data_IF_400644532366
#
_entry.id   IF_400644532366
#
_cell.length_a   1.000
_cell.length_b   1.000
_cell.length_c   1.000
_cell.angle_alpha   90.00
_cell.angle_beta   90.00
_cell.angle_gamma   90.00
#
_symmetry.space_group_name_H-M   'P 1'
#
loop_
_entity.id
_entity.type
_entity.pdbx_description
1 polymer ?
#
# COMPACT_ATOMS: atom_id res chain seq x y z
N UNK A 1 -0.23 12.76 25.28
CA UNK A 1 0.70 12.82 23.93
C UNK A 1 0.24 14.23 23.37
N UNK A 2 1.83 14.45 22.49
CA UNK A 2 1.84 15.23 22.23
C UNK A 2 1.25 15.60 20.74
N UNK A 3 0.91 16.45 20.05
CA UNK A 3 -0.25 16.24 18.40
C UNK A 3 0.89 15.24 17.47
N UNK A 4 2.39 15.61 17.52
CA UNK A 4 3.26 14.90 16.58
C UNK A 4 3.53 13.57 16.95
N UNK A 5 2.88 13.28 17.89
CA UNK A 5 3.40 11.70 18.81
C UNK A 5 1.68 11.26 17.90
N UNK A 6 0.87 11.55 17.86
CA UNK A 6 0.01 10.99 17.25
C UNK A 6 -0.01 10.89 15.75
N UNK A 7 0.80 12.18 15.17
CA UNK A 7 0.88 11.29 13.64
C UNK A 7 1.98 10.74 13.53
N UNK A 8 3.32 10.85 14.36
CA UNK A 8 4.02 9.55 14.19
C UNK A 8 3.70 8.55 13.70
N UNK A 9 3.01 8.06 14.80
CA UNK A 9 1.84 6.67 15.26
C UNK A 9 1.26 6.87 14.05
N UNK A 10 0.58 7.21 13.12
CA UNK A 10 -0.20 6.89 12.07
C UNK A 10 1.01 7.25 10.86
N UNK A 11 2.44 7.53 10.92
CA UNK A 11 3.32 7.32 9.56
C UNK A 11 3.71 6.14 9.69
N UNK A 12 3.99 5.63 11.19
CA UNK A 12 4.90 4.36 11.68
C UNK A 12 3.73 3.06 11.18
N UNK A 13 1.84 3.30 11.65
CA UNK A 13 1.63 2.36 11.04
C UNK A 13 0.98 2.57 9.58
N UNK A 14 1.38 3.22 8.90
CA UNK A 14 1.21 3.00 7.30
C UNK A 14 2.56 2.82 6.77
N UNK A 15 3.72 3.05 7.87
CA UNK A 15 5.12 1.84 7.15
C UNK A 15 5.08 0.55 7.38
N UNK A 16 4.24 0.42 8.55
CA UNK A 16 4.16 -1.43 8.83
C UNK A 16 3.40 -1.77 8.01
N UNK A 17 2.36 -0.84 7.35
CA UNK A 17 1.22 -2.00 6.72
C UNK A 17 1.69 -1.61 5.17
N UNK A 18 2.19 -0.59 4.56
CA UNK A 18 3.49 -0.91 3.29
C UNK A 18 4.27 -1.38 3.38
N UNK A 19 5.45 -1.56 4.53
CA UNK A 19 6.40 -2.95 4.44
C UNK A 19 5.78 -4.40 4.56
N UNK A 20 4.52 -4.33 5.23
CA UNK A 20 4.24 -5.75 5.57
C UNK A 20 3.83 -6.23 3.97
N UNK A 21 3.28 -5.53 3.05
CA UNK A 21 3.19 -5.93 1.78
C UNK A 21 4.08 -6.99 1.19
N UNK A 22 5.04 -7.08 1.07
CA UNK A 22 6.67 -7.32 1.05
C UNK A 22 6.88 -8.79 1.91
N UNK A 23 5.92 -8.40 2.60
CA UNK A 23 6.17 -9.58 4.04
C UNK A 23 5.28 -10.85 3.63
N UNK A 24 3.49 -10.48 2.76
CA UNK A 24 2.92 -10.57 2.52
C UNK A 24 3.07 -11.80 1.28
N UNK A 25 4.01 -10.55 0.37
CA UNK A 25 4.05 -11.03 -0.82
C UNK A 25 5.37 -12.40 -0.73
N UNK A 26 6.23 -12.03 0.06
CA UNK A 26 7.67 -13.12 0.08
C UNK A 26 6.86 -14.66 0.46
N UNK A 27 5.93 -14.33 1.64
CA UNK A 27 5.39 -15.24 2.40
C UNK A 27 4.54 -16.17 1.48
N UNK A 28 3.48 -15.91 0.47
CA UNK A 28 2.78 -16.28 -0.40
C UNK A 28 3.41 -16.81 -1.96
N UNK A 29 4.70 -15.93 -1.69
CA UNK A 29 5.66 -16.71 -2.50
C UNK A 29 6.44 -18.10 -2.60
N UNK A 30 6.74 -17.97 -1.30
CA UNK A 30 7.27 -19.56 -0.13
C UNK A 30 6.46 -20.69 -0.64
N UNK A 31 5.17 -20.18 -0.16
CA UNK A 31 3.69 -21.57 0.09
C UNK A 31 3.87 -21.31 -1.55
N UNK A 32 4.13 -20.66 -2.08
CA UNK A 32 3.61 -21.21 -3.66
C UNK A 32 4.81 -21.57 -4.74
N UNK A 33 6.12 -21.26 -4.08
CA UNK A 33 7.54 -21.89 -4.84
C UNK A 33 7.38 -20.98 -6.51
N UNK A 34 6.78 -19.64 -6.22
CA UNK A 34 6.30 -19.11 -7.70
C UNK A 34 7.14 -17.67 -7.44
N UNK A 35 7.63 -16.90 -8.00
CA UNK A 35 7.03 -15.35 -7.80
C UNK A 35 6.06 -14.54 -8.14
N UNK A 36 5.45 -14.70 -7.38
CA UNK A 36 3.58 -14.04 -7.50
C UNK A 36 3.18 -12.69 -6.50
N UNK A 37 2.71 -12.26 -7.27
CA UNK A 37 2.03 -10.78 -6.80
C UNK A 37 0.52 -10.99 -6.20
N UNK A 38 0.34 -11.54 -4.75
CA UNK A 38 -0.97 -11.65 -4.48
C UNK A 38 -1.81 -10.71 -4.52
N UNK A 39 -3.12 -10.45 -4.54
CA UNK A 39 -3.58 -9.52 -4.77
C UNK A 39 -3.87 -8.87 -3.05
N UNK A 40 -3.98 -9.38 -2.44
CA UNK A 40 -3.39 -8.23 -1.07
C UNK A 40 -2.08 -7.80 -1.05
N UNK A 41 -1.21 -7.87 -1.82
CA UNK A 41 -0.36 -6.71 -2.15
C UNK A 41 -1.39 -5.53 -2.63
N UNK A 42 -2.11 -5.37 -3.35
CA UNK A 42 -2.24 -4.21 -4.05
C UNK A 42 -3.22 -2.99 -2.58
N UNK A 43 -3.88 -4.36 -2.19
CA UNK A 43 -4.67 -3.97 -0.80
C UNK A 43 -3.95 -3.08 0.06
N UNK A 44 -2.73 -3.72 0.82
CA UNK A 44 -2.03 -3.58 1.27
C UNK A 44 -0.69 -2.10 1.18
N UNK A 45 -0.78 -1.89 -0.43
CA UNK A 45 -0.42 -1.08 -0.83
C UNK A 45 -1.39 0.20 -0.83
N UNK A 46 -2.34 -0.04 -1.42
CA UNK A 46 -3.34 1.04 -1.37
C UNK A 46 -3.48 1.50 -0.16
N UNK A 47 -3.82 1.00 0.83
CA UNK A 47 -3.95 1.28 2.51
C UNK A 47 -2.86 1.78 2.93
N UNK A 48 -1.83 1.28 2.72
CA UNK A 48 -0.52 1.80 3.50
C UNK A 48 -0.14 3.00 2.73
N UNK A 49 -0.09 3.34 1.45
CA UNK A 49 -0.02 4.37 0.57
C UNK A 49 -1.30 5.54 1.25
N UNK A 50 -2.32 5.46 1.31
CA UNK A 50 -3.60 6.03 2.08
C UNK A 50 -3.37 6.74 3.73
N UNK A 51 -2.37 5.96 4.25
CA UNK A 51 -2.23 6.59 5.86
C UNK A 51 -0.75 7.25 5.73
N UNK A 52 -0.02 7.16 4.65
CA UNK A 52 1.43 7.49 4.92
C UNK A 52 1.47 8.96 3.81
N UNK A 53 0.00 9.18 2.87
CA UNK A 53 -0.55 10.56 2.04
C UNK A 53 -1.12 11.28 3.02
N UNK A 54 -2.27 11.02 4.31
CA UNK A 54 -2.20 11.75 4.98
C UNK A 54 -1.08 12.76 5.67
N UNK A 55 -0.20 11.34 6.54
CA UNK A 55 0.92 11.67 7.08
C UNK A 55 2.15 13.10 6.45
N UNK A 56 1.94 12.43 5.24
CA UNK A 56 2.80 13.40 4.29
C UNK A 56 2.08 14.89 4.49
N UNK A 57 0.99 14.46 4.26
CA UNK A 57 0.00 15.81 4.09
C UNK A 57 0.25 17.14 5.27
N UNK A 58 0.22 16.46 6.21
CA UNK A 58 0.23 16.85 7.69
C UNK A 58 1.70 17.29 7.75
N UNK A 59 2.51 16.90 7.41
CA UNK A 59 3.98 17.56 7.22
C UNK A 59 4.59 18.13 6.55
N UNK A 60 3.68 18.44 5.15
CA UNK A 60 3.92 19.40 4.27
C UNK A 60 4.99 18.77 3.18
N UNK A 61 4.82 17.48 3.31
CA UNK A 61 6.48 16.98 2.21
C UNK A 61 5.70 16.69 1.24
N UNK A 62 6.14 17.80 0.16
CA UNK A 62 5.37 17.58 -1.42
C UNK A 62 5.79 16.57 -2.04
N UNK A 63 7.58 16.15 -1.89
CA UNK A 63 7.78 14.84 -2.67
C UNK A 63 7.21 13.51 -2.35
N UNK A 64 7.05 13.17 -0.88
CA UNK A 64 6.47 12.32 -0.41
C UNK A 64 4.46 12.34 -0.79
N UNK A 65 3.95 12.93 -0.76
CA UNK A 65 2.93 13.43 -1.23
C UNK A 65 2.81 13.06 -2.48
N UNK A 66 3.61 13.83 -3.65
CA UNK A 66 3.90 13.39 -5.27
C UNK A 66 3.43 11.70 -5.62
N UNK A 67 4.89 11.03 -4.49
CA UNK A 67 5.19 9.87 -4.65
C UNK A 67 4.07 8.88 -4.43
N UNK A 68 3.34 9.34 -3.51
CA UNK A 68 2.34 8.12 -2.53
C UNK A 68 1.09 8.50 -3.83
N UNK A 69 0.52 9.52 -4.29
CA UNK A 69 -0.66 9.84 -5.05
C UNK A 69 -0.48 9.11 -6.42
N UNK A 70 0.69 9.44 -7.02
CA UNK A 70 1.19 8.49 -7.85
C UNK A 70 1.07 6.84 -7.71
N UNK A 71 1.50 6.69 -6.51
CA UNK A 71 1.23 5.25 -6.44
C UNK A 71 -0.08 4.41 -6.15
N UNK A 72 -1.03 5.31 -5.43
CA UNK A 72 -1.94 5.03 -5.54
C UNK A 72 -3.35 4.67 -6.51
N UNK A 73 -3.00 5.96 -7.73
CA UNK A 73 -3.30 5.68 -8.64
C UNK A 73 -3.04 3.99 -9.82
N UNK A 74 -1.54 3.93 -9.60
CA UNK A 74 -1.26 2.67 -9.85
C UNK A 74 -1.66 1.26 -9.59
N UNK A 75 -2.03 1.75 -8.10
CA UNK A 75 -2.39 0.21 -7.42
C UNK A 75 -3.89 0.22 -7.69
N UNK A 76 -4.67 1.39 -7.96
CA UNK A 76 -6.03 1.16 -7.83
C UNK A 76 -6.44 0.66 -9.75
N UNK A 77 -5.32 1.14 -10.89
CA UNK A 77 -5.34 0.69 -12.03
C UNK A 77 -5.10 -1.37 -12.41
N UNK A 78 -4.15 -1.44 -11.21
CA UNK A 78 -3.73 -2.72 -10.94
C UNK A 78 -5.18 -3.70 -10.13
N UNK A 79 -5.43 -2.95 -9.41
CA UNK A 79 -6.64 -3.43 -9.06
C UNK A 79 -7.96 -3.63 -9.60
N UNK A 80 -7.88 -2.64 -10.31
CA UNK A 80 -9.54 -2.27 -11.41
C UNK A 80 -8.54 -3.84 -13.03
N UNK A 81 -7.42 -4.03 -13.32
CA UNK A 81 -7.25 -5.21 -13.84
C UNK A 81 -7.49 -6.46 -13.43
N UNK A 82 -7.29 -6.57 -12.18
CA UNK A 82 -7.41 -7.83 -11.78
C UNK A 82 -8.99 -8.56 -11.52
N UNK A 83 -9.62 -7.33 -11.20
CA UNK A 83 -11.01 -7.63 -11.04
C UNK A 83 -11.84 -7.62 -11.96
N UNK A 84 -11.12 -6.89 -13.56
CA UNK A 84 -11.80 -7.13 -14.54
C UNK A 84 -11.13 -8.75 -15.23
N UNK A 85 -10.04 -9.57 -15.09
CA UNK A 85 -9.85 -10.88 -14.89
C UNK A 85 -10.22 -11.91 -13.81
N UNK A 86 -10.91 -11.43 -13.42
CA UNK A 86 -11.62 -12.32 -12.70
C UNK A 86 -13.02 -12.33 -12.93
N UNK A 87 -13.78 -11.59 -13.60
CA UNK A 87 -15.13 -11.29 -14.45
C UNK A 87 -15.05 -12.51 -15.68
N UNK A 88 -13.54 -12.32 -16.02
CA UNK A 88 -13.20 -13.10 -17.71
C UNK A 88 -13.93 -14.47 -17.46
N UNK A 89 -13.26 -15.23 -16.35
CA UNK A 89 -13.00 -16.45 -15.87
C UNK A 89 -14.26 -17.40 -15.12
N UNK A 90 -15.35 -16.25 -14.99
CA UNK A 90 -16.59 -16.37 -14.57
C UNK A 90 -17.71 -16.99 -15.53
#
# INVERSE_FOLDING_TARGET
>A
MTRETLWLIVGFAGQVVFTGRFVLQWLYSEFKKRSVIPVGFWYLSMLGSALLLIYAIYREDPVFIIGQSFGLVVYLRNLQLLARHKEQKE
#
